data_IF_300043793448
#
_entry.id   IF_300043793448
#
_cell.length_a   1.000
_cell.length_b   1.000
_cell.length_c   1.000
_cell.angle_alpha   90.00
_cell.angle_beta   90.00
_cell.angle_gamma   90.00
#
_symmetry.space_group_name_H-M   'P 1'
#
loop_
_entity.id
_entity.type
_entity.pdbx_description
1 polymer ?
#
# COMPACT_ATOMS: atom_id res chain seq x y z
N UNK A 1 -11.75 8.16 5.59
CA UNK A 1 -12.72 8.11 3.94
C UNK A 1 -13.30 6.61 4.84
N UNK A 2 -14.38 6.71 4.37
CA UNK A 2 -15.34 5.78 4.92
C UNK A 2 -15.64 4.86 4.13
N UNK A 3 -15.40 3.30 4.86
CA UNK A 3 -15.53 2.03 4.35
C UNK A 3 -17.23 1.75 3.23
N UNK A 4 -17.17 1.59 2.14
CA UNK A 4 -18.80 1.06 1.34
C UNK A 4 -18.58 -0.24 1.16
N UNK A 5 -20.54 -0.20 1.42
CA UNK A 5 -20.89 -1.28 1.36
C UNK A 5 -21.98 -1.86 -0.24
N UNK A 6 -21.69 -2.34 -0.94
CA UNK A 6 -22.15 -2.97 -2.19
C UNK A 6 -22.81 -4.22 -2.18
N UNK A 7 -24.05 -4.40 -1.74
CA UNK A 7 -24.76 -5.46 -1.52
C UNK A 7 -24.15 -7.01 -0.91
N UNK A 8 -23.13 -7.65 -0.87
CA UNK A 8 -22.25 -8.19 -0.09
C UNK A 8 -21.02 -8.37 -0.03
N UNK A 9 -20.51 -7.40 -0.93
CA UNK A 9 -19.35 -7.06 -1.01
C UNK A 9 -19.16 -5.76 0.03
N UNK A 10 -17.66 -6.15 0.83
CA UNK A 10 -17.47 -4.50 1.38
C UNK A 10 -16.10 -3.99 0.82
N UNK A 11 -15.91 -2.79 0.58
CA UNK A 11 -14.95 -2.04 -0.20
C UNK A 11 -14.40 -1.12 1.38
N UNK A 12 -13.20 -1.52 1.79
CA UNK A 12 -12.27 -0.64 2.90
C UNK A 12 -11.49 0.20 2.49
N UNK A 13 -11.22 1.53 2.72
CA UNK A 13 -10.07 2.57 2.48
C UNK A 13 -9.21 1.52 3.53
N UNK A 14 -7.78 2.00 3.16
CA UNK A 14 -7.14 1.92 4.80
C UNK A 14 -6.06 3.08 4.41
N UNK A 15 -5.78 3.93 5.14
CA UNK A 15 -4.97 4.91 5.31
C UNK A 15 -3.26 4.54 5.63
N UNK A 16 -2.38 5.25 5.37
CA UNK A 16 -0.96 4.79 5.86
C UNK A 16 0.15 5.42 5.55
N UNK A 17 1.19 5.50 5.82
CA UNK A 17 2.05 6.29 6.00
C UNK A 17 3.42 5.06 5.73
N UNK A 18 4.74 5.34 5.37
CA UNK A 18 6.18 4.26 5.76
C UNK A 18 6.16 4.19 7.26
N UNK A 19 6.60 3.26 7.75
CA UNK A 19 7.18 3.16 9.06
C UNK A 19 8.66 2.39 9.18
N UNK A 20 8.93 3.00 7.88
CA UNK A 20 10.94 1.76 7.82
C UNK A 20 10.71 0.22 8.14
N UNK A 21 9.64 -0.25 8.69
CA UNK A 21 9.34 -1.94 8.68
C UNK A 21 10.30 -2.44 7.49
N UNK A 22 10.36 -2.17 5.96
CA UNK A 22 10.91 -2.52 5.01
C UNK A 22 12.17 -2.19 4.47
N UNK A 23 13.03 -1.48 5.59
CA UNK A 23 14.41 -1.30 6.25
C UNK A 23 14.54 0.63 6.57
N UNK A 24 16.09 0.45 6.51
CA UNK A 24 16.01 2.00 7.50
C UNK A 24 16.40 2.98 5.89
N UNK A 25 16.55 4.20 6.35
CA UNK A 25 16.69 4.75 5.47
C UNK A 25 17.77 5.55 5.07
N UNK A 26 18.74 5.19 4.02
CA UNK A 26 20.15 5.66 3.79
C UNK A 26 20.39 6.97 3.24
N UNK A 27 21.25 7.87 3.91
CA UNK A 27 21.55 8.96 2.82
C UNK A 27 21.18 9.59 1.33
N UNK A 28 21.32 8.26 0.71
CA UNK A 28 20.70 8.65 -0.51
C UNK A 28 19.38 8.92 -0.58
N UNK A 29 18.61 7.88 0.18
CA UNK A 29 17.29 8.24 0.19
C UNK A 29 16.82 9.45 0.84
N UNK A 30 17.26 9.38 2.02
CA UNK A 30 16.60 10.84 2.68
C UNK A 30 17.13 12.28 1.41
N UNK A 31 18.21 12.26 1.14
CA UNK A 31 18.42 13.52 -0.31
C UNK A 31 17.60 13.29 -1.24
N UNK A 32 17.25 12.23 -1.65
CA UNK A 32 16.38 11.78 -3.05
C UNK A 32 14.61 12.13 -2.94
N UNK A 33 14.46 11.67 -1.57
CA UNK A 33 13.28 11.52 -1.33
C UNK A 33 11.99 13.18 -1.25
N UNK A 34 11.18 13.27 -1.64
CA UNK A 34 10.56 14.42 -1.58
C UNK A 34 9.87 14.47 -0.32
N UNK A 35 9.25 13.05 0.16
CA UNK A 35 8.69 13.55 1.56
C UNK A 35 9.13 14.38 2.74
N UNK A 36 10.63 14.07 3.19
CA UNK A 36 11.27 14.68 3.72
C UNK A 36 11.85 15.92 3.69
N UNK A 37 11.36 17.02 2.60
CA UNK A 37 11.70 18.01 2.65
C UNK A 37 10.37 18.84 1.97
N UNK A 38 8.98 18.20 1.62
CA UNK A 38 7.79 18.60 1.13
C UNK A 38 6.80 18.21 2.07
N UNK A 39 6.60 17.27 2.71
CA UNK A 39 5.52 17.21 4.20
C UNK A 39 6.22 17.78 5.24
N UNK A 40 5.51 18.51 5.93
CA UNK A 40 6.00 19.14 6.93
C UNK A 40 4.76 18.36 8.43
N UNK A 41 5.16 17.65 9.27
CA UNK A 41 4.00 16.67 10.24
C UNK A 41 4.32 17.74 11.60
N UNK A 42 4.64 18.99 11.68
CA UNK A 42 5.00 19.46 12.52
C UNK A 42 6.16 18.97 13.65
N UNK A 43 6.69 19.07 13.00
CA UNK A 43 8.06 17.72 13.91
C UNK A 43 7.94 16.46 14.11
N UNK A 44 6.53 15.76 14.10
CA UNK A 44 6.02 14.44 13.99
C UNK A 44 7.27 13.50 13.39
N UNK A 45 7.89 12.54 13.63
CA UNK A 45 8.48 11.40 13.51
C UNK A 45 7.76 10.59 11.81
N UNK A 46 8.60 9.82 11.03
CA UNK A 46 7.44 9.30 10.02
C UNK A 46 7.00 8.23 11.07
N UNK A 47 7.24 7.29 11.84
CA UNK A 47 6.89 6.51 12.62
C UNK A 47 5.46 6.79 13.19
N UNK A 48 5.48 8.39 13.83
CA UNK A 48 4.56 8.65 14.51
C UNK A 48 3.27 9.39 13.60
N UNK A 49 3.70 9.71 12.33
CA UNK A 49 2.41 9.98 11.40
C UNK A 49 1.85 8.42 11.24
N UNK A 50 2.69 7.58 10.47
CA UNK A 50 2.72 6.18 10.28
C UNK A 50 1.15 5.28 11.45
N UNK A 51 1.50 5.67 12.38
CA UNK A 51 0.85 5.59 13.89
C UNK A 51 -0.54 6.13 13.72
N UNK A 52 -0.37 7.60 13.68
CA UNK A 52 -1.35 8.57 13.49
C UNK A 52 -2.49 7.86 12.15
N UNK A 53 -1.83 7.90 10.75
CA UNK A 53 -2.77 6.84 9.83
C UNK A 53 -3.58 5.68 10.05
N UNK A 54 -2.82 4.89 10.87
CA UNK A 54 -2.80 3.49 11.27
C UNK A 54 -3.99 3.68 12.05
N UNK A 55 -3.69 4.56 13.34
CA UNK A 55 -5.07 4.43 14.01
C UNK A 55 -6.34 4.80 14.33
N UNK A 56 -6.56 5.94 12.74
CA UNK A 56 -7.70 6.09 11.85
C UNK A 56 -8.15 5.68 10.84
N UNK A 57 -7.49 4.38 10.55
CA UNK A 57 -8.45 3.02 10.14
C UNK A 57 -9.17 2.37 11.56
N UNK A 58 -10.47 2.10 10.12
CA UNK A 58 -11.83 1.55 10.97
C UNK A 58 -11.39 0.06 11.58
N UNK A 59 -12.06 -0.53 13.00
CA UNK A 59 -12.47 -1.84 12.87
C UNK A 59 -13.29 -2.01 12.66
N UNK A 60 -13.78 -3.14 11.77
CA UNK A 60 -15.00 -3.51 11.29
C UNK A 60 -15.20 -5.11 11.58
N UNK A 61 -16.85 -5.80 11.87
CA UNK A 61 -16.51 -6.86 11.84
C UNK A 61 -17.37 -6.95 10.36
N UNK A 62 -16.70 -7.88 9.94
CA UNK A 62 -17.10 -8.38 8.34
C UNK A 62 -17.64 -9.80 8.22
N UNK A 63 -17.64 -10.58 9.21
CA UNK A 63 -18.43 -11.30 9.10
C UNK A 63 -19.53 -11.56 7.94
N UNK A 64 -20.32 -10.73 8.07
CA UNK A 64 -21.28 -10.13 7.35
C UNK A 64 -21.57 -10.51 5.93
N UNK A 65 -20.33 -10.29 5.52
CA UNK A 65 -20.33 -9.80 4.14
C UNK A 65 -19.84 -11.10 3.52
N UNK A 66 -19.86 -11.41 2.25
CA UNK A 66 -18.94 -12.65 1.28
C UNK A 66 -17.83 -12.10 0.58
N UNK A 67 -17.73 -11.12 0.59
CA UNK A 67 -16.63 -10.44 -0.20
C UNK A 67 -16.22 -9.12 0.30
N UNK A 68 -14.90 -8.98 0.72
CA UNK A 68 -14.03 -7.86 1.46
C UNK A 68 -12.98 -7.48 0.44
N UNK A 69 -13.32 -6.44 -0.07
CA UNK A 69 -11.97 -5.97 -0.88
C UNK A 69 -11.73 -4.78 0.38
N UNK A 70 -10.38 -4.24 0.17
CA UNK A 70 -9.30 -3.33 0.64
C UNK A 70 -8.66 -2.48 -0.25
N UNK A 71 -8.11 -1.36 0.08
CA UNK A 71 -7.29 -0.68 -0.83
C UNK A 71 -6.42 0.53 0.16
N UNK A 72 -5.33 0.46 0.19
CA UNK A 72 -3.90 1.57 0.44
C UNK A 72 -3.50 2.35 -0.83
N UNK A 73 -2.76 3.57 -0.71
CA UNK A 73 -2.16 4.17 -1.10
C UNK A 73 -0.11 3.30 -1.32
N UNK A 74 0.17 2.80 0.01
CA UNK A 74 1.61 2.37 0.23
C UNK A 74 1.30 0.95 0.62
N UNK A 75 2.32 0.49 -0.01
CA UNK A 75 2.59 -1.02 -0.10
C UNK A 75 2.33 -1.90 1.02
N UNK A 76 1.92 -2.73 1.35
CA UNK A 76 1.06 -3.39 2.86
C UNK A 76 2.53 -4.56 3.33
N UNK A 77 3.30 -5.18 2.28
CA UNK A 77 4.39 -6.16 2.61
C UNK A 77 5.51 -5.82 1.48
N UNK A 78 6.68 -6.15 1.75
CA UNK A 78 7.68 -6.06 0.90
C UNK A 78 8.19 -7.10 -0.26
N UNK A 79 7.70 -7.88 0.14
CA UNK A 79 7.42 -9.16 -0.52
C UNK A 79 6.52 -9.18 -1.93
N UNK A 80 5.76 -8.17 -1.91
CA UNK A 80 4.80 -7.64 -3.50
C UNK A 80 6.30 -6.99 -4.63
N UNK A 81 7.69 -6.76 -4.06
CA UNK A 81 8.22 -6.33 -4.56
C UNK A 81 8.99 -7.57 -5.22
N UNK A 82 9.45 -7.10 -6.89
CA UNK A 82 10.03 -8.41 -7.56
C UNK A 82 11.52 -8.79 -6.42
N UNK A 83 11.39 -10.00 -5.96
CA UNK A 83 12.80 -10.92 -5.70
C UNK A 83 14.07 -10.43 -6.12
N UNK A 84 14.08 -10.09 -7.62
CA UNK A 84 15.16 -9.55 -8.40
C UNK A 84 15.13 -8.09 -9.16
N UNK A 85 14.54 -7.31 -7.60
CA UNK A 85 14.99 -6.02 -7.97
C UNK A 85 16.04 -5.21 -7.78
N UNK A 86 16.74 -5.00 -9.06
CA UNK A 86 17.87 -4.64 -8.95
C UNK A 86 18.48 -3.40 -7.42
N UNK A 87 19.72 -3.97 -7.42
CA UNK A 87 19.94 -3.44 -5.62
C UNK A 87 19.93 -2.16 -5.83
N UNK A 88 20.37 -0.93 -6.68
CA UNK A 88 20.23 0.45 -6.98
C UNK A 88 18.85 0.83 -6.92
N UNK A 89 17.70 0.14 -6.82
CA UNK A 89 16.49 0.26 -6.91
C UNK A 89 15.97 0.01 -5.07
N UNK A 90 16.66 -0.53 -4.45
CA UNK A 90 15.86 -0.94 -3.09
C UNK A 90 16.23 -0.44 -1.99
N UNK A 91 17.05 0.84 -1.88
CA UNK A 91 17.05 2.31 -1.35
C UNK A 91 15.99 2.85 -1.33
N UNK A 92 15.02 2.47 -1.94
CA UNK A 92 12.99 2.94 -1.99
C UNK A 92 12.76 2.31 -0.79
N UNK A 93 13.04 1.00 -0.29
CA UNK A 93 12.05 -0.11 -0.15
C UNK A 93 11.86 0.87 1.69
N UNK A 94 12.73 1.81 2.21
CA UNK A 94 12.33 2.35 3.61
C UNK A 94 11.04 3.22 3.37
N UNK A 95 10.80 3.54 2.28
CA UNK A 95 9.67 4.66 1.73
C UNK A 95 8.57 3.84 1.11
N UNK A 96 8.44 2.45 0.92
CA UNK A 96 7.48 1.96 0.04
C UNK A 96 5.92 1.91 0.89
N UNK A 97 6.09 1.63 2.17
CA UNK A 97 4.95 1.31 3.09
C UNK A 97 5.40 0.99 3.86
N UNK A 98 4.30 0.38 4.92
CA UNK A 98 4.31 -0.19 5.97
C UNK A 98 3.43 -1.60 6.43
N UNK A 99 4.74 -2.94 7.11
CA UNK A 99 3.77 -3.74 7.87
C UNK A 99 2.57 -3.78 8.37
N UNK A 100 2.03 -2.55 8.97
CA UNK A 100 0.98 -2.83 10.07
C UNK A 100 -0.10 -2.57 8.82
N UNK A 101 -0.34 -1.98 7.73
CA UNK A 101 -1.10 -2.46 6.72
C UNK A 101 -1.32 -3.82 6.50
N UNK A 102 -0.46 -4.64 6.23
CA UNK A 102 -0.86 -6.23 6.13
C UNK A 102 -1.43 -6.78 7.37
N UNK A 103 -1.25 -6.19 8.81
CA UNK A 103 -1.92 -6.58 9.41
C UNK A 103 -3.17 -6.27 9.61
N UNK A 104 -3.78 -4.80 9.18
CA UNK A 104 -5.22 -4.37 9.11
C UNK A 104 -6.02 -5.35 8.09
N UNK A 105 -5.75 -5.53 6.91
CA UNK A 105 -5.55 -6.68 5.58
C UNK A 105 -6.00 -7.86 6.18
N UNK A 106 -4.95 -8.54 7.11
CA UNK A 106 -5.61 -9.61 7.24
C UNK A 106 -6.18 -9.59 8.42
N UNK A 107 -6.72 -8.53 9.24
CA UNK A 107 -7.73 -8.44 10.59
C UNK A 107 -9.37 -8.36 9.86
N UNK A 108 -9.38 -7.46 8.49
CA UNK A 108 -10.43 -7.74 7.90
C UNK A 108 -10.90 -8.80 7.06
N UNK A 109 -10.03 -9.86 7.12
CA UNK A 109 -10.54 -11.33 6.36
C UNK A 109 -10.06 -10.32 4.78
N UNK A 110 -9.42 -9.42 3.80
CA UNK A 110 -9.87 -9.04 2.99
C UNK A 110 -9.35 -9.85 2.19
N UNK A 111 -9.71 -10.50 0.85
CA UNK A 111 -9.25 -11.41 0.14
C UNK A 111 -8.80 -10.62 -1.27
N UNK A 112 -8.73 -9.44 -1.15
CA UNK A 112 -8.12 -8.72 -2.51
C UNK A 112 -7.79 -7.29 -2.16
N UNK A 113 -6.59 -7.27 -1.97
CA UNK A 113 -5.66 -5.81 -1.82
C UNK A 113 -5.60 -4.68 -2.77
N UNK A 114 -5.68 -4.16 -3.20
CA UNK A 114 -5.22 -2.97 -4.33
C UNK A 114 -4.33 -1.90 -3.23
N UNK A 115 -3.34 -1.89 -3.71
CA UNK A 115 -2.11 -0.95 -3.58
C UNK A 115 -1.32 -0.29 -4.84
N UNK A 116 -0.83 1.09 -4.37
CA UNK A 116 -0.15 1.83 -5.96
C UNK A 116 0.93 2.12 -5.27
N UNK A 117 1.80 3.60 -4.89
CA UNK A 117 3.04 3.88 -4.62
C UNK A 117 4.29 3.00 -5.42
N UNK A 118 4.07 2.05 -5.79
CA UNK A 118 5.99 1.73 -6.27
C UNK A 118 6.00 1.84 -7.70
N UNK A 119 4.91 2.35 -8.81
CA UNK A 119 4.92 2.38 -9.71
C UNK A 119 4.98 1.09 -10.44
N UNK A 120 4.89 -0.63 -9.63
CA UNK A 120 5.03 -1.26 -10.55
C UNK A 120 3.99 -2.05 -10.38
N UNK A 121 3.39 -2.45 -11.64
CA UNK A 121 1.88 -2.95 -12.59
C UNK A 121 2.47 -4.37 -11.89
N UNK A 122 1.35 -4.89 -11.11
CA UNK A 122 2.05 -6.43 -10.57
C UNK A 122 0.32 -6.66 -10.13
N UNK A 123 0.20 -8.28 -10.70
CA UNK A 123 -1.12 -8.75 -9.63
C UNK A 123 -0.93 -10.60 -9.25
N UNK A 124 -0.68 -10.55 -8.17
CA UNK A 124 -0.16 -11.71 -7.45
C UNK A 124 -1.06 -12.12 -6.34
N UNK A 125 -0.20 -13.36 -5.67
CA UNK A 125 -1.05 -13.93 -4.42
C UNK A 125 -0.18 -14.24 -3.35
N UNK A 126 -0.38 -13.25 -2.26
CA UNK A 126 0.78 -14.24 -0.88
C UNK A 126 -0.53 -14.48 0.27
N UNK A 127 -0.07 -15.35 1.12
CA UNK A 127 -0.88 -16.36 1.88
C UNK A 127 -2.44 -16.23 1.90
N UNK A 128 -2.84 -16.70 0.49
CA UNK A 128 -4.32 -16.78 0.22
C UNK A 128 -4.98 -15.51 -1.00
N UNK A 129 -3.93 -14.32 -0.38
CA UNK A 129 -4.88 -13.04 -0.66
C UNK A 129 -4.55 -12.57 -1.96
N UNK A 130 -4.97 -11.91 -2.97
CA UNK A 130 -4.84 -11.07 -4.06
C UNK A 130 -4.16 -9.85 -4.20
N UNK A 131 -2.94 -9.80 -4.35
CA UNK A 131 -2.58 -8.17 -4.02
C UNK A 131 -2.25 -7.34 -5.69
N UNK A 132 -3.10 -6.29 -6.19
CA UNK A 132 -2.90 -5.47 -7.54
C UNK A 132 -2.58 -4.40 -7.17
N UNK A 133 -1.48 -3.89 -7.68
CA UNK A 133 -0.78 -2.70 -8.24
C UNK A 133 -1.01 -2.43 -9.46
N UNK A 134 -1.63 -1.51 -9.61
CA UNK A 134 -2.45 -0.52 -10.79
C UNK A 134 -2.19 0.76 -10.90
N UNK A 135 -0.92 1.22 -10.96
CA UNK A 135 -0.36 2.53 -10.91
C UNK A 135 -0.49 2.87 -12.14
N UNK A 136 -0.81 4.30 -12.53
CA UNK A 136 -0.60 5.03 -13.50
C UNK A 136 1.01 5.56 -14.17
N UNK A 137 1.85 5.29 -13.25
CA UNK A 137 3.40 5.78 -13.57
C UNK A 137 3.41 7.42 -13.51
N UNK A 138 4.83 7.77 -13.80
CA UNK A 138 5.03 8.62 -14.69
C UNK A 138 4.79 8.65 -16.46
N UNK A 139 4.95 9.81 -17.16
CA UNK A 139 4.56 9.55 -18.09
C UNK A 139 5.86 8.50 -19.07
N UNK A 140 6.74 8.58 -18.39
CA UNK A 140 8.18 8.03 -19.43
C UNK A 140 8.69 6.59 -18.74
N UNK A 141 7.08 5.92 -17.54
CA UNK A 141 7.77 4.64 -16.86
C UNK A 141 5.97 3.93 -17.58
N UNK A 142 6.50 3.81 -18.85
CA UNK A 142 5.45 2.53 -19.79
C UNK A 142 6.14 0.93 -19.57
N UNK A 143 6.88 0.81 -19.47
CA UNK A 143 7.44 -0.46 -19.32
C UNK A 143 7.34 -0.92 -17.68
N UNK A 144 6.64 -0.54 -16.80
CA UNK A 144 6.52 -1.16 -15.60
C UNK A 144 4.91 -0.52 -15.42
N UNK A 145 3.96 0.64 -15.80
CA UNK A 145 3.07 0.72 -15.86
C UNK A 145 2.15 0.69 -17.27
N UNK A 146 0.98 -0.33 -16.94
CA UNK A 146 0.35 -0.39 -18.13
C UNK A 146 -0.93 0.28 -18.38
N UNK A 147 -1.44 1.65 -17.65
CA UNK A 147 -1.89 2.70 -17.90
C UNK A 147 -3.36 2.12 -18.41
N UNK A 148 -4.27 1.28 -17.75
CA UNK A 148 -5.47 0.65 -18.07
C UNK A 148 -6.28 0.65 -17.15
N UNK A 149 -7.74 0.72 -17.45
CA UNK A 149 -8.31 0.14 -16.15
C UNK A 149 -8.36 -1.22 -16.13
N UNK A 150 -8.71 -1.51 -14.50
CA UNK A 150 -8.60 -3.03 -14.44
C UNK A 150 -9.65 -3.38 -13.68
N UNK A 151 -10.46 -4.06 -14.05
CA UNK A 151 -11.42 -5.12 -13.28
C UNK A 151 -11.07 -5.73 -12.18
N UNK A 152 -11.51 -5.20 -11.23
CA UNK A 152 -11.01 -5.98 -9.67
C UNK A 152 -12.02 -6.88 -8.97
N UNK A 153 -13.44 -6.70 -8.99
CA UNK A 153 -14.41 -7.58 -8.59
C UNK A 153 -15.82 -7.17 -9.18
N UNK A 154 -16.71 -8.66 -9.18
CA UNK A 154 -18.32 -8.09 -9.53
C UNK A 154 -18.74 -7.71 -8.51
N UNK A 155 -19.58 -6.31 -8.13
CA UNK A 155 -19.71 -5.96 -7.17
C UNK A 155 -21.56 -5.74 -7.03
#
# INVERSE_FOLDING_TARGET
MQPLALNNTLIVPLLGWYDYSFGEPGSILKQAWMDYRRCDWDGASDEEVSQFFDAANPTLDTGYYSSVLSFSHFLPRIDLMPERMPEKYRFLYPVLGSSRLESRIAALGAHTHIYGHSHLNRRLVRDGRTYINNAFGYPSERDIAARMLVHVADV
#
